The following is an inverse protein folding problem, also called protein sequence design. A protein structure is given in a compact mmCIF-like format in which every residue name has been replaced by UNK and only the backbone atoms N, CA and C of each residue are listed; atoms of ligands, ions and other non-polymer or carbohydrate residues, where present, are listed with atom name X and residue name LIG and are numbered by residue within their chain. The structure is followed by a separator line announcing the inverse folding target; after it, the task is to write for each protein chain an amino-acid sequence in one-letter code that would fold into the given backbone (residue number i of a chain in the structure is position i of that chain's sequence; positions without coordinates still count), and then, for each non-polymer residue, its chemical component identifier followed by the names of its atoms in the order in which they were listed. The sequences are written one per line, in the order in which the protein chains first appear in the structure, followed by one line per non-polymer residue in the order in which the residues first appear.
data_IF_020470989030
#
_entry.id   IF_020470989030
#
_cell.length_a   1.000
_cell.length_b   1.000
_cell.length_c   1.000
_cell.angle_alpha   90.00
_cell.angle_beta   90.00
_cell.angle_gamma   90.00
#
_symmetry.space_group_name_H-M   'P 1'
#
loop_
_entity.id
_entity.type
_entity.pdbx_description
1 polymer ?
#
# COMPACT_ATOMS: atom_id res chain seq x y z
N UNK A 1 77.01 8.53 -27.43
CA UNK A 1 75.36 8.81 -27.07
C UNK A 1 74.48 8.56 -27.91
N UNK A 2 74.96 7.67 -28.96
CA UNK A 2 73.32 7.36 -29.58
C UNK A 2 72.97 5.78 -29.04
N UNK A 3 73.74 4.97 -28.72
CA UNK A 3 73.40 3.79 -28.37
C UNK A 3 72.87 3.58 -26.79
N UNK A 4 72.59 4.52 -25.88
CA UNK A 4 71.89 4.81 -24.89
C UNK A 4 70.35 4.95 -24.61
N UNK A 5 69.44 5.40 -26.10
CA UNK A 5 68.64 6.30 -26.32
C UNK A 5 68.06 4.89 -27.19
N UNK A 6 68.21 4.35 -27.94
CA UNK A 6 67.80 3.16 -28.70
C UNK A 6 67.42 1.84 -28.08
N UNK A 7 67.78 1.86 -26.79
CA UNK A 7 67.42 0.33 -26.06
C UNK A 7 66.16 0.34 -25.09
N UNK A 8 66.11 2.01 -24.56
CA UNK A 8 64.88 2.27 -23.84
C UNK A 8 63.58 2.27 -24.77
N UNK A 9 63.45 2.75 -26.49
CA UNK A 9 62.40 2.61 -27.33
C UNK A 9 62.26 1.21 -27.44
N UNK A 10 63.05 0.27 -27.80
CA UNK A 10 62.84 -1.24 -27.90
C UNK A 10 62.33 -2.18 -26.58
N UNK A 11 62.61 -1.60 -25.65
CA UNK A 11 62.04 -2.15 -24.44
C UNK A 11 60.50 -0.92 -24.16
N UNK A 12 60.16 -0.26 -24.29
CA UNK A 12 58.82 0.06 -24.14
C UNK A 12 58.06 0.19 -25.40
N UNK A 13 58.72 -0.20 -26.90
CA UNK A 13 57.76 -0.91 -27.64
C UNK A 13 57.58 -2.67 -27.02
N UNK A 14 58.12 -3.44 -26.91
CA UNK A 14 58.19 -4.78 -26.00
C UNK A 14 57.06 -4.70 -25.12
N UNK A 15 57.43 -4.11 -24.53
CA UNK A 15 56.25 -3.75 -22.93
C UNK A 15 54.61 -2.96 -23.56
N UNK A 16 54.59 -2.49 -24.56
CA UNK A 16 53.25 -1.97 -25.12
C UNK A 16 53.30 -3.05 -25.92
N UNK A 17 53.65 -4.07 -26.68
CA UNK A 17 53.23 -5.04 -27.72
C UNK A 17 52.40 -5.98 -26.80
N UNK A 18 53.29 -6.16 -25.47
CA UNK A 18 52.95 -7.11 -24.36
C UNK A 18 51.23 -7.02 -23.68
N UNK A 19 50.69 -5.47 -24.00
CA UNK A 19 50.02 -5.12 -23.09
C UNK A 19 48.88 -5.27 -24.18
N UNK A 20 49.31 -4.86 -25.37
CA UNK A 20 48.10 -5.03 -26.02
C UNK A 20 48.01 -6.73 -27.05
N UNK A 21 48.93 -7.45 -26.79
CA UNK A 21 48.34 -9.00 -26.23
C UNK A 21 47.79 -9.40 -25.66
N UNK A 22 47.69 -8.87 -24.45
CA UNK A 22 47.35 -9.17 -23.31
C UNK A 22 45.37 -8.50 -23.26
N UNK A 23 45.63 -7.19 -23.91
CA UNK A 23 44.34 -6.68 -24.30
C UNK A 23 43.28 -7.80 -25.38
N UNK A 24 43.97 -7.89 -26.67
CA UNK A 24 43.76 -8.29 -27.80
C UNK A 24 43.44 -10.25 -27.37
N UNK A 25 44.16 -10.83 -26.17
CA UNK A 25 43.75 -12.50 -25.75
C UNK A 25 42.61 -12.09 -24.38
N UNK A 26 42.59 -11.09 -23.72
CA UNK A 26 40.70 -10.82 -23.17
C UNK A 26 39.99 -10.40 -23.78
N UNK A 27 39.84 -9.51 -24.72
CA UNK A 27 39.15 -9.38 -26.09
C UNK A 27 38.36 -10.68 -27.06
N UNK A 28 39.17 -11.29 -27.29
CA UNK A 28 39.18 -12.96 -27.49
C UNK A 28 38.39 -13.85 -27.07
N UNK A 29 39.10 -13.73 -24.85
CA UNK A 29 38.09 -14.47 -24.56
C UNK A 29 36.96 -14.00 -24.44
N UNK A 30 36.47 -12.62 -24.01
CA UNK A 30 35.23 -12.13 -23.62
C UNK A 30 34.38 -12.29 -24.67
N UNK A 31 34.74 -12.34 -26.39
CA UNK A 31 33.98 -12.78 -27.03
C UNK A 31 33.16 -14.31 -27.36
N UNK A 32 34.39 -14.77 -26.82
CA UNK A 32 34.27 -16.57 -26.62
C UNK A 32 33.13 -16.76 -25.53
N UNK A 33 32.99 -15.83 -24.41
CA UNK A 33 31.89 -16.19 -23.40
C UNK A 33 31.02 -15.85 -23.35
N UNK A 34 30.97 -14.62 -24.51
CA UNK A 34 29.74 -14.28 -24.56
C UNK A 34 28.91 -14.84 -25.71
N UNK A 35 29.88 -15.05 -26.53
CA UNK A 35 29.16 -16.13 -27.72
C UNK A 35 29.06 -17.41 -26.93
N UNK A 36 29.68 -18.28 -26.62
CA UNK A 36 29.15 -19.76 -25.31
C UNK A 36 28.23 -19.05 -24.84
N UNK A 37 27.77 -18.16 -24.29
CA UNK A 37 26.98 -17.82 -23.29
C UNK A 37 25.63 -17.56 -24.02
N UNK A 38 25.62 -17.01 -25.55
CA UNK A 38 24.39 -16.46 -26.62
C UNK A 38 24.07 -17.99 -26.67
N UNK A 39 24.91 -18.78 -27.12
CA UNK A 39 24.72 -19.89 -27.72
C UNK A 39 24.06 -21.29 -27.14
N UNK A 40 24.57 -21.03 -25.26
CA UNK A 40 23.51 -21.75 -24.11
C UNK A 40 21.93 -21.24 -24.14
N UNK A 41 22.27 -19.98 -24.22
CA UNK A 41 20.95 -19.43 -23.99
C UNK A 41 19.76 -19.13 -25.03
N UNK A 42 20.40 -19.38 -26.26
CA UNK A 42 19.33 -19.49 -27.21
C UNK A 42 18.35 -20.29 -27.53
N UNK A 43 18.82 -21.46 -27.64
CA UNK A 43 17.28 -22.87 -27.19
C UNK A 43 16.29 -21.70 -26.09
N UNK A 44 17.06 -21.40 -25.30
CA UNK A 44 15.88 -20.80 -23.88
C UNK A 44 15.33 -19.75 -24.55
N UNK A 45 16.17 -18.49 -25.01
CA UNK A 45 14.99 -17.76 -26.07
C UNK A 45 14.06 -18.36 -27.04
N UNK A 46 14.29 -19.10 -27.79
CA UNK A 46 13.86 -20.00 -28.75
C UNK A 46 12.41 -20.40 -28.00
N UNK A 47 12.87 -21.68 -27.32
CA UNK A 47 11.31 -21.42 -25.69
C UNK A 47 10.73 -20.74 -25.44
N UNK A 48 11.20 -19.43 -24.81
CA UNK A 48 10.71 -18.59 -24.35
C UNK A 48 9.28 -18.27 -24.65
N UNK A 49 8.78 -17.90 -25.86
CA UNK A 49 7.43 -17.33 -26.51
C UNK A 49 6.74 -18.84 -25.84
N UNK A 50 7.25 -19.94 -26.68
CA UNK A 50 6.32 -21.73 -26.07
C UNK A 50 5.87 -21.35 -24.78
N UNK A 51 7.11 -21.49 -23.98
CA UNK A 51 6.82 -21.46 -22.28
C UNK A 51 5.63 -20.36 -22.19
N UNK A 52 5.77 -19.28 -22.31
CA UNK A 52 5.24 -18.38 -21.77
C UNK A 52 3.59 -18.15 -22.72
N UNK A 53 3.35 -18.94 -23.76
CA UNK A 53 2.14 -18.81 -24.20
C UNK A 53 1.25 -20.78 -23.31
N UNK A 54 1.86 -21.17 -23.09
CA UNK A 54 1.74 -22.14 -22.18
C UNK A 54 1.68 -22.15 -20.81
N UNK A 55 2.28 -20.80 -19.91
CA UNK A 55 1.68 -20.76 -18.84
C UNK A 55 0.83 -19.61 -19.24
N UNK A 56 0.40 -19.09 -20.09
CA UNK A 56 -0.81 -17.98 -19.99
C UNK A 56 -1.88 -18.76 -20.41
N UNK A 57 -1.90 -19.85 -20.83
CA UNK A 57 -2.94 -20.74 -21.34
C UNK A 57 -3.17 -21.44 -19.62
N UNK A 58 -2.47 -21.99 -18.89
CA UNK A 58 -2.34 -22.47 -17.95
C UNK A 58 -2.96 -21.67 -16.65
N UNK A 59 -2.43 -19.88 -16.52
CA UNK A 59 -2.60 -19.20 -16.11
C UNK A 59 -4.41 -18.62 -16.07
N UNK A 60 -4.83 -18.81 -17.43
CA UNK A 60 -6.13 -18.74 -17.92
C UNK A 60 -7.03 -19.59 -17.41
N UNK A 61 -6.97 -20.81 -17.45
CA UNK A 61 -7.56 -21.95 -16.85
C UNK A 61 -7.86 -21.77 -15.18
N UNK A 62 -6.75 -21.16 -14.67
CA UNK A 62 -6.69 -21.05 -12.73
C UNK A 62 -7.51 -20.02 -12.77
N UNK A 63 -7.68 -18.68 -13.68
CA UNK A 63 -8.03 -17.57 -13.11
C UNK A 63 -9.58 -17.77 -13.44
N UNK A 64 -9.88 -18.29 -14.99
CA UNK A 64 -11.81 -18.52 -14.90
C UNK A 64 -12.25 -19.56 -13.99
N UNK A 65 -10.93 -20.96 -13.11
CA UNK A 65 -11.52 -21.43 -12.34
C UNK A 65 -11.80 -20.63 -11.02
N UNK A 66 -10.55 -19.57 -10.37
CA UNK A 66 -10.83 -18.82 -9.14
C UNK A 66 -11.85 -17.90 -9.27
N UNK A 67 -12.16 -17.50 -10.52
CA UNK A 67 -13.51 -15.95 -10.86
C UNK A 67 -14.71 -17.09 -10.99
N UNK A 68 -14.77 -18.00 -11.72
CA UNK A 68 -16.30 -18.79 -10.92
C UNK A 68 -16.30 -19.28 -9.74
N UNK A 69 -15.22 -19.87 -8.88
CA UNK A 69 -15.49 -19.86 -7.39
C UNK A 69 -15.56 -18.10 -6.61
N UNK A 70 -15.30 -17.24 -6.66
CA UNK A 70 -15.21 -15.67 -6.03
C UNK A 70 -16.73 -15.53 -6.90
N UNK A 71 -17.21 -15.62 -7.86
CA UNK A 71 -18.56 -15.37 -8.86
C UNK A 71 -19.56 -16.13 -8.24
N UNK A 72 -19.53 -17.20 -7.69
CA UNK A 72 -20.40 -18.25 -7.16
C UNK A 72 -20.81 -18.13 -5.67
N UNK A 73 -19.24 -17.26 -4.89
CA UNK A 73 -19.46 -16.82 -3.38
C UNK A 73 -20.01 -15.71 -3.33
N UNK A 74 -20.72 -15.14 -4.74
CA UNK A 74 -21.72 -13.92 -3.82
C UNK A 74 -22.78 -13.84 -2.61
N UNK A 75 -22.77 -13.27 -2.08
CA UNK A 75 -23.17 -13.47 -0.45
C UNK A 75 -22.82 -14.47 0.77
N UNK A 76 -21.36 -14.53 0.62
CA UNK A 76 -20.86 -14.81 1.89
C UNK A 76 -20.92 -14.03 2.42
N UNK A 77 -21.70 -14.15 3.35
CA UNK A 77 -22.06 -13.07 5.27
C UNK A 77 -21.63 -11.76 4.75
N UNK A 78 -22.41 -10.92 5.09
CA UNK A 78 -22.07 -9.60 5.88
C UNK A 78 -21.07 -9.27 7.09
N UNK A 79 -19.68 -9.37 6.19
CA UNK A 79 -18.45 -9.33 7.23
C UNK A 79 -18.75 -8.22 8.18
N UNK A 80 -19.60 -7.94 8.95
CA UNK A 80 -19.71 -7.14 10.23
C UNK A 80 -18.82 -7.14 10.97
N UNK A 81 -18.34 -5.89 11.42
CA UNK A 81 -16.70 -6.26 12.44
C UNK A 81 -17.82 -6.91 13.88
N UNK A 82 -17.09 -7.54 14.60
CA UNK A 82 -17.45 -8.74 15.81
C UNK A 82 -18.24 -7.59 16.98
N UNK A 83 -18.11 -6.21 16.52
CA UNK A 83 -18.38 -5.26 17.78
C UNK A 83 -18.99 -3.94 17.27
N UNK A 84 -19.76 -4.36 15.97
CA UNK A 84 -20.53 -3.44 15.13
C UNK A 84 -21.95 -2.79 15.74
N UNK A 85 -21.78 -1.18 16.19
CA UNK A 85 -22.81 -0.62 16.21
C UNK A 85 -23.39 0.50 15.36
N UNK A 86 -24.75 0.25 14.58
CA UNK A 86 -24.37 0.77 13.00
C UNK A 86 -25.19 2.49 13.88
N UNK A 87 -25.69 2.77 14.89
CA UNK A 87 -26.42 4.36 15.69
C UNK A 87 -24.73 4.79 16.23
N UNK A 88 -23.74 4.20 16.85
CA UNK A 88 -22.64 4.65 17.19
C UNK A 88 -21.48 4.97 16.19
N UNK A 89 -21.77 4.33 14.87
CA UNK A 89 -20.73 3.88 13.78
C UNK A 89 -21.45 5.71 12.67
N UNK A 90 -23.14 5.55 12.54
CA UNK A 90 -23.64 7.04 12.17
C UNK A 90 -23.29 7.76 12.76
N UNK A 91 -23.16 7.71 14.07
CA UNK A 91 -22.84 8.98 14.82
C UNK A 91 -21.06 9.90 14.54
N UNK A 92 -20.53 8.49 14.62
CA UNK A 92 -18.86 8.89 14.39
C UNK A 92 -18.81 9.54 12.70
N UNK A 93 -19.55 8.88 11.65
CA UNK A 93 -18.96 9.14 10.41
C UNK A 93 -20.17 11.09 10.22
N UNK A 94 -21.14 10.73 11.46
CA UNK A 94 -21.25 12.10 10.86
C UNK A 94 -21.03 13.82 11.35
N UNK A 95 -19.73 13.77 12.18
CA UNK A 95 -18.96 14.21 12.69
C UNK A 95 -18.12 14.62 11.63
N UNK A 96 -17.82 14.00 10.26
CA UNK A 96 -16.98 13.76 9.26
C UNK A 96 -17.93 14.28 7.93
N UNK A 97 -19.24 13.87 8.15
CA UNK A 97 -20.21 14.10 6.94
C UNK A 97 -20.22 15.86 6.98
N UNK A 98 -20.15 16.58 8.00
CA UNK A 98 -20.58 18.25 8.51
C UNK A 98 -19.07 18.76 7.59
N UNK A 99 -17.95 18.19 6.78
CA UNK A 99 -17.05 18.69 6.11
C UNK A 99 -17.63 19.05 4.91
N UNK A 100 -18.18 18.37 4.42
CA UNK A 100 -18.86 18.07 2.99
C UNK A 100 -19.21 19.34 2.84
N UNK A 101 -18.98 20.59 1.68
CA UNK A 101 -19.20 21.15 1.44
C UNK A 101 -20.96 21.29 0.44
N UNK A 102 -20.73 20.37 -0.71
CA UNK A 102 -22.00 20.03 -1.56
C UNK A 102 -22.20 18.44 -0.74
N UNK A 103 -23.16 18.57 -0.37
CA UNK A 103 -23.97 17.28 0.06
C UNK A 103 -24.77 16.53 -0.82
N UNK A 104 -25.84 17.83 -2.04
CA UNK A 104 -26.47 16.91 -2.82
C UNK A 104 -25.80 16.57 -3.80
N UNK A 105 -24.56 16.95 -4.02
CA UNK A 105 -23.73 16.23 -5.20
C UNK A 105 -23.45 15.15 -4.61
N UNK A 106 -22.68 15.19 -3.38
CA UNK A 106 -22.46 13.85 -2.66
C UNK A 106 -23.41 13.04 -2.58
N UNK A 107 -24.73 13.08 -2.66
CA UNK A 107 -26.12 11.73 -2.86
C UNK A 107 -25.62 11.56 -3.94
N UNK A 108 -26.06 12.82 -4.64
CA UNK A 108 -26.41 12.35 -6.56
C UNK A 108 -25.19 11.40 -7.17
N UNK A 109 -23.90 11.52 -6.50
CA UNK A 109 -23.01 10.77 -6.91
C UNK A 109 -22.93 9.46 -6.47
N UNK A 110 -23.86 9.08 -5.18
CA UNK A 110 -23.66 8.09 -4.76
C UNK A 110 -25.39 6.84 -5.97
N UNK A 111 -26.13 7.98 -6.17
CA UNK A 111 -27.01 7.59 -6.88
C UNK A 111 -26.54 7.78 -8.26
N UNK A 112 -25.42 7.35 -8.45
CA UNK A 112 -25.12 7.31 -10.67
C UNK A 112 -25.24 8.41 -11.08
N UNK A 113 -25.39 9.52 -10.35
CA UNK A 113 -24.94 11.07 -10.59
C UNK A 113 -26.37 11.65 -10.87
N UNK A 114 -27.46 10.95 -10.37
CA UNK A 114 -29.16 11.19 -10.84
C UNK A 114 -29.34 12.93 -9.63
N UNK A 115 -30.03 13.47 -10.65
CA UNK A 115 -30.65 14.63 -10.10
C UNK A 115 -31.06 14.81 -8.61
N UNK A 116 -30.57 15.55 -7.62
CA UNK A 116 -30.56 15.86 -6.46
C UNK A 116 -32.52 15.74 -6.37
N UNK A 117 -33.39 16.41 -7.32
CA UNK A 117 -34.71 16.62 -6.97
C UNK A 117 -35.49 15.17 -7.47
N UNK A 118 -34.72 14.14 -8.33
CA UNK A 118 -35.10 13.09 -8.38
C UNK A 118 -35.17 12.11 -6.84
N UNK A 119 -34.40 12.45 -6.26
CA UNK A 119 -33.98 11.36 -4.58
C UNK A 119 -35.39 11.18 -3.89
N UNK A 120 -36.06 10.56 -3.18
CA UNK A 120 -36.83 10.14 -2.37
C UNK A 120 -36.24 9.58 -1.21
N UNK A 121 -36.99 10.53 -0.02
CA UNK A 121 -36.37 9.94 1.49
C UNK A 121 -36.09 8.51 1.73
N UNK A 122 -37.39 7.32 1.03
CA UNK A 122 -36.87 6.24 0.78
C UNK A 122 -35.87 5.46 0.53
N UNK A 123 -34.99 5.92 -0.57
CA UNK A 123 -33.94 5.62 -1.39
C UNK A 123 -32.98 6.47 -0.74
N UNK A 124 -32.55 7.09 -0.06
CA UNK A 124 -32.01 7.39 1.32
C UNK A 124 -31.62 6.67 2.03
N UNK A 125 -33.03 6.19 2.39
CA UNK A 125 -33.28 5.10 3.92
C UNK A 125 -32.61 3.77 3.30
N UNK A 126 -32.83 3.29 1.74
CA UNK A 126 -31.86 2.00 1.42
C UNK A 126 -30.75 1.86 1.09
N UNK A 127 -30.17 3.52 1.29
CA UNK A 127 -28.48 3.98 0.95
C UNK A 127 -27.94 3.31 2.40
N UNK A 128 -29.01 4.22 3.47
CA UNK A 128 -28.45 4.12 4.52
C UNK A 128 -28.15 2.53 5.50
N UNK A 129 -29.39 1.64 5.14
CA UNK A 129 -29.66 0.58 5.62
C UNK A 129 -28.36 -0.43 4.78
N UNK A 130 -27.83 -0.03 3.60
CA UNK A 130 -26.91 -0.88 3.12
C UNK A 130 -25.91 -0.15 3.58
N UNK A 131 -25.14 1.30 3.98
CA UNK A 131 -23.95 1.84 4.68
C UNK A 131 -23.78 1.36 5.73
N UNK A 132 -24.73 1.49 6.47
CA UNK A 132 -24.65 1.51 8.17
C UNK A 132 -25.37 -0.24 8.68
N UNK A 133 -25.97 -0.71 8.25
CA UNK A 133 -26.59 -2.47 8.73
C UNK A 133 -26.40 -3.43 7.61
N UNK A 134 -25.72 -3.16 6.70
CA UNK A 134 -25.40 -3.84 5.37
C UNK A 134 -26.38 -4.87 5.87
N UNK A 135 -27.34 -4.56 5.07
CA UNK A 135 -29.02 -4.94 5.12
C UNK A 135 -29.57 -4.38 4.43
N UNK A 136 -30.72 -5.31 3.84
CA UNK A 136 -31.91 -4.62 3.01
C UNK A 136 -32.85 -3.23 3.84
N UNK A 137 -33.69 -2.71 3.47
CA UNK A 137 -34.62 -1.92 4.44
C UNK A 137 -35.65 -3.27 5.26
N UNK A 138 -36.47 -4.40 4.54
CA UNK A 138 -37.34 -5.46 4.58
C UNK A 138 -36.22 -5.90 6.05
N UNK A 139 -35.03 -6.28 6.25
CA UNK A 139 -34.18 -6.83 6.89
C UNK A 139 -34.41 -6.31 8.43
N UNK A 140 -33.85 -5.11 7.97
CA UNK A 140 -33.73 -4.32 9.29
C UNK A 140 -35.16 -3.91 10.04
N UNK A 141 -35.89 -3.86 9.13
CA UNK A 141 -37.50 -3.68 10.07
C UNK A 141 -37.81 -5.41 9.98
N UNK A 142 -37.20 -6.39 9.64
CA UNK A 142 -37.98 -7.37 10.47
C UNK A 142 -36.69 -8.07 11.72
N UNK A 143 -35.70 -6.91 11.97
CA UNK A 143 -35.20 -7.22 13.24
C UNK A 143 -35.33 -5.85 13.89
N UNK A 144 -36.74 -5.59 13.78
CA UNK A 144 -36.87 -3.97 14.57
C UNK A 144 -36.02 -3.21 15.08
N UNK A 145 -34.87 -3.03 14.12
CA UNK A 145 -34.49 -1.31 14.04
C UNK A 145 -34.94 -0.61 13.00
N UNK A 146 -36.29 -0.26 11.86
CA UNK A 146 -36.77 0.49 11.60
C UNK A 146 -36.72 1.67 11.87
N UNK A 147 -37.34 1.92 13.36
CA UNK A 147 -37.41 3.30 13.55
C UNK A 147 -35.66 3.90 13.80
N UNK A 148 -34.43 3.31 14.15
CA UNK A 148 -33.31 3.12 13.84
C UNK A 148 -33.28 4.10 12.59
N UNK A 149 -33.41 3.65 11.39
CA UNK A 149 -33.14 3.52 10.44
C UNK A 149 -33.80 5.11 9.73
N UNK A 150 -34.86 5.50 10.47
CA UNK A 150 -35.67 6.63 9.80
C UNK A 150 -34.95 7.11 10.74
N UNK A 151 -34.93 7.21 11.99
CA UNK A 151 -34.21 8.68 12.38
C UNK A 151 -32.93 8.61 12.08
N UNK A 152 -32.03 7.63 11.83
CA UNK A 152 -30.97 7.99 10.53
C UNK A 152 -31.07 9.19 9.69
N UNK A 153 -31.62 8.74 8.66
CA UNK A 153 -32.23 9.24 7.99
C UNK A 153 -33.04 11.24 8.00
N UNK A 154 -33.49 11.05 9.17
CA UNK A 154 -33.85 12.16 9.89
C UNK A 154 -33.01 12.91 10.02
N UNK A 155 -31.93 12.69 10.85
CA UNK A 155 -30.62 13.09 11.19
C UNK A 155 -29.96 13.92 10.60
N UNK A 156 -29.69 13.02 9.23
CA UNK A 156 -28.72 13.49 7.71
C UNK A 156 -29.80 14.61 7.26
N UNK A 157 -30.87 14.62 7.29
CA UNK A 157 -31.57 15.97 6.68
C UNK A 157 -31.30 16.82 7.31
N UNK A 158 -31.17 16.79 8.94
CA UNK A 158 -31.14 18.03 9.96
C UNK A 158 -29.37 18.70 9.39
N UNK A 159 -28.95 17.34 9.67
CA UNK A 159 -27.36 18.13 9.54
C UNK A 159 -27.09 18.64 8.12
N UNK A 160 -27.63 18.85 7.12
CA UNK A 160 -27.26 18.90 5.82
C UNK A 160 -28.38 19.79 5.24
N UNK A 161 -29.19 20.34 6.39
CA UNK A 161 -30.44 21.31 5.97
C UNK A 161 -30.92 20.87 4.58
N UNK A 162 -31.45 19.44 4.54
CA UNK A 162 -32.28 19.26 2.80
C UNK A 162 -33.51 18.91 3.26
N UNK A 163 -34.31 19.08 2.58
CA UNK A 163 -35.56 18.75 2.20
C UNK A 163 -35.82 18.00 1.14
N UNK A 164 -35.64 16.68 1.59
CA UNK A 164 -35.81 15.38 0.40
C UNK A 164 -37.90 14.97 0.72
N UNK A 165 -38.00 14.71 -0.69
CA UNK A 165 -39.20 14.69 -0.82
C UNK A 165 -39.77 13.10 -0.20
N UNK A 166 -41.03 13.02 0.20
CA UNK A 166 -41.42 11.73 1.03
C UNK A 166 -41.44 10.76 -0.09
N UNK A 167 -41.44 9.32 0.17
CA UNK A 167 -41.88 8.54 -1.23
C UNK A 167 -40.54 7.62 -1.35
N UNK A 168 -40.81 6.69 -2.50
CA UNK A 168 -39.96 6.47 -3.35
C UNK A 168 -39.92 6.34 -4.54
N UNK A 169 -38.50 6.14 -5.29
CA UNK A 169 -38.20 6.69 -7.05
C UNK A 169 -37.43 4.92 -7.15
N UNK A 170 -38.45 4.34 -7.88
CA UNK A 170 -37.83 2.76 -8.51
C UNK A 170 -36.61 3.01 -9.51
N UNK A 171 -36.60 3.90 -10.16
CA UNK A 171 -35.76 3.99 -11.42
C UNK A 171 -34.56 4.15 -10.88
N UNK A 172 -34.65 4.68 -9.70
CA UNK A 172 -32.67 5.17 -9.17
C UNK A 172 -32.18 3.86 -8.40
N UNK A 173 -30.93 3.54 -8.48
CA UNK A 173 -30.69 2.28 -8.17
C UNK A 173 -28.79 3.39 -7.53
N UNK A 174 -28.43 3.17 -5.95
CA UNK A 174 -27.35 3.45 -5.12
C UNK A 174 -26.12 2.93 -6.17
N UNK A 175 -25.25 2.92 -5.43
CA UNK A 175 -23.82 2.41 -5.64
C UNK A 175 -23.54 1.50 -4.75
N UNK A 176 -23.84 0.12 -4.84
CA UNK A 176 -24.00 -1.08 -3.64
C UNK A 176 -22.98 -1.92 -4.36
N UNK A 177 -21.82 -1.29 -3.67
CA UNK A 177 -20.52 -1.93 -4.51
C UNK A 177 -20.15 -3.27 -3.93
N UNK A 178 -20.51 -3.67 -2.93
CA UNK A 178 -20.47 -4.68 -2.00
C UNK A 178 -21.58 -5.73 -2.56
N UNK A 179 -22.91 -5.65 -3.06
CA UNK A 179 -23.74 -6.32 -3.29
C UNK A 179 -23.40 -6.79 -4.54
N UNK A 180 -22.95 -5.86 -5.58
CA UNK A 180 -22.81 -5.88 -6.70
C UNK A 180 -21.71 -7.13 -7.31
N UNK A 181 -22.30 -7.53 -8.61
CA UNK A 181 -20.81 -8.52 -8.69
C UNK A 181 -20.31 -7.77 -9.28
N UNK A 182 -18.73 -8.39 -8.63
CA UNK A 182 -17.43 -7.78 -9.00
C UNK A 182 -17.12 -7.92 -10.68
N UNK A 183 -16.81 -6.72 -11.10
CA UNK A 183 -16.72 -6.61 -12.23
C UNK A 183 -15.50 -6.81 -12.48
N UNK A 184 -14.55 -7.44 -13.42
CA UNK A 184 -12.87 -7.69 -13.39
C UNK A 184 -12.39 -7.79 -14.57
N UNK A 185 -11.20 -7.01 -14.86
CA UNK A 185 -10.42 -6.92 -16.03
C UNK A 185 -9.48 -8.21 -15.90
N UNK A 186 -9.49 -9.03 -17.22
CA UNK A 186 -8.61 -9.89 -17.32
C UNK A 186 -7.04 -9.22 -17.35
N UNK A 187 -6.41 -9.62 -16.77
CA UNK A 187 -4.90 -8.79 -16.54
C UNK A 187 -3.60 -10.42 -17.10
N UNK A 188 -3.30 -10.69 -18.15
CA UNK A 188 -2.33 -10.95 -18.40
C UNK A 188 -1.43 -11.98 -17.67
N UNK A 189 -0.82 -13.29 -17.64
CA UNK A 189 0.47 -13.29 -17.32
C UNK A 189 1.56 -12.32 -16.78
N UNK A 190 1.82 -11.70 -17.83
CA UNK A 190 2.84 -11.22 -17.91
C UNK A 190 2.77 -9.54 -17.13
N UNK A 191 1.48 -9.35 -16.70
CA UNK A 191 1.25 -8.01 -16.39
C UNK A 191 1.95 -9.05 -14.82
N UNK A 192 1.26 -9.67 -14.23
CA UNK A 192 1.51 -10.19 -12.75
C UNK A 192 3.02 -9.87 -12.53
N UNK A 193 3.67 -11.06 -13.58
CA UNK A 193 4.97 -11.13 -13.52
C UNK A 193 5.93 -9.76 -13.80
N UNK A 194 5.48 -8.56 -14.32
CA UNK A 194 5.76 -7.38 -14.55
C UNK A 194 5.83 -6.23 -12.79
N UNK A 195 4.68 -6.90 -12.11
CA UNK A 195 4.39 -6.61 -10.70
C UNK A 195 5.16 -7.11 -9.82
N UNK A 196 5.86 -8.35 -9.76
CA UNK A 196 6.55 -9.08 -9.23
C UNK A 196 8.22 -8.97 -9.42
N UNK A 197 8.93 -8.42 -10.53
CA UNK A 197 9.95 -7.57 -11.10
C UNK A 197 10.14 -6.51 -10.46
N UNK A 198 8.96 -5.17 -10.20
CA UNK A 198 9.03 -4.64 -9.69
C UNK A 198 8.47 -3.97 -8.50
N UNK A 199 8.30 -4.99 -7.32
CA UNK A 199 8.43 -5.70 -5.74
C UNK A 199 10.00 -5.63 -5.78
N UNK A 200 10.96 -6.87 -6.62
CA UNK A 200 12.34 -7.10 -6.50
C UNK A 200 12.54 -5.98 -6.88
N UNK A 201 12.22 -4.79 -7.58
CA UNK A 201 13.38 -3.59 -7.74
C UNK A 201 13.12 -2.59 -6.77
N UNK A 202 11.51 -2.57 -6.12
CA UNK A 202 11.46 -1.82 -4.67
C UNK A 202 11.74 -2.38 -3.80
N UNK A 203 12.17 -4.11 -3.44
CA UNK A 203 12.81 -4.81 -2.67
C UNK A 203 15.02 -4.26 -2.48
N UNK A 204 14.97 -4.14 -3.85
CA UNK A 204 16.43 -3.90 -3.64
C UNK A 204 16.61 -1.90 -3.68
N UNK A 205 15.64 -1.43 -3.87
CA UNK A 205 16.22 -0.15 -3.36
C UNK A 205 15.68 0.71 -2.22
N UNK A 206 14.77 0.20 -1.81
CA UNK A 206 14.61 0.51 0.03
C UNK A 206 15.92 -0.45 0.64
N UNK A 207 16.28 -1.73 0.31
CA UNK A 207 17.66 -2.43 0.92
C UNK A 207 18.63 -1.42 0.70
N UNK A 208 19.42 -0.62 -0.41
CA UNK A 208 20.20 0.37 -0.58
C UNK A 208 19.53 1.54 -0.20
N UNK A 209 18.52 2.18 0.46
CA UNK A 209 18.89 3.36 1.12
C UNK A 209 18.32 2.37 2.95
N UNK A 210 18.73 1.28 3.44
CA UNK A 210 19.69 0.80 4.46
C UNK A 210 18.17 0.95 5.24
N UNK A 211 16.44 0.28 4.46
CA UNK A 211 15.59 -0.55 5.22
C UNK A 211 16.05 -1.51 5.30
N UNK A 212 15.49 -2.36 6.68
CA UNK A 212 14.89 -3.99 6.53
C UNK A 212 13.95 -4.40 6.42
N UNK A 213 14.24 -5.39 5.46
CA UNK A 213 12.30 -5.85 5.73
C UNK A 213 11.82 -7.08 6.63
N UNK A 214 10.94 -6.98 7.28
CA UNK A 214 10.45 -7.91 8.03
C UNK A 214 9.33 -8.68 7.77
N UNK A 215 8.43 -9.74 8.14
CA UNK A 215 7.13 -9.98 8.13
C UNK A 215 6.74 -9.75 9.81
N UNK A 216 5.49 -9.40 9.80
CA UNK A 216 4.66 -9.30 11.24
C UNK A 216 3.24 -9.86 10.93
N UNK A 217 3.16 -11.41 11.55
CA UNK A 217 1.12 -11.40 10.78
C UNK A 217 1.12 -11.57 9.71
N UNK A 218 2.12 -12.15 8.71
CA UNK A 218 1.31 -12.30 7.28
C UNK A 218 1.32 -10.99 6.04
N UNK A 219 1.95 -9.87 6.99
CA UNK A 219 2.53 -8.40 6.35
C UNK A 219 3.92 -8.43 6.40
N UNK A 220 4.18 -8.06 4.88
CA UNK A 220 5.61 -7.98 4.81
C UNK A 220 5.78 -5.84 4.93
N UNK A 221 6.84 -5.75 6.02
CA UNK A 221 7.45 -4.45 6.13
C UNK A 221 8.53 -4.00 6.16
N UNK A 222 8.80 -2.64 5.83
CA UNK A 222 10.07 -2.20 5.77
C UNK A 222 10.64 -0.89 6.73
N UNK A 223 11.61 -1.53 8.03
CA UNK A 223 11.60 -0.42 8.61
C UNK A 223 13.41 -0.03 8.96
N UNK A 224 13.53 0.94 8.80
CA UNK A 224 14.89 1.98 9.35
C UNK A 224 14.82 2.42 10.35
N UNK A 225 15.56 2.15 11.44
CA UNK A 225 16.25 2.73 12.59
C UNK A 225 16.94 4.10 12.26
N UNK A 226 16.05 5.16 13.17
CA UNK A 226 16.50 6.72 13.60
C UNK A 226 17.58 6.91 13.76
N UNK A 227 18.61 8.01 13.27
CA UNK A 227 20.31 8.08 13.36
C UNK A 227 20.29 8.63 14.22
N UNK A 228 19.38 9.28 15.57
CA UNK A 228 19.63 9.40 17.01
C UNK A 228 20.09 8.64 17.87
N UNK A 229 19.38 7.18 17.64
CA UNK A 229 19.41 6.02 17.95
C UNK A 229 20.54 4.73 18.24
N UNK A 230 21.34 5.58 17.25
CA UNK A 230 22.30 4.13 16.70
C UNK A 230 23.72 5.21 17.57
N UNK A 231 23.65 6.15 18.10
CA UNK A 231 24.53 6.62 19.48
C UNK A 231 24.22 5.42 20.82
N UNK A 232 23.28 4.87 21.01
CA UNK A 232 22.96 4.27 22.10
C UNK A 232 23.13 3.08 22.88
N UNK A 233 23.81 2.21 22.12
CA UNK A 233 24.30 1.00 22.29
C UNK A 233 25.46 0.90 23.33
N UNK A 234 25.01 1.04 24.66
CA UNK A 234 25.90 1.17 25.61
C UNK A 234 25.05 1.53 26.67
N UNK A 235 24.53 0.51 27.52
CA UNK A 235 24.69 -0.14 29.11
C UNK A 235 23.42 1.18 29.42
N UNK A 236 22.52 0.77 30.08
CA UNK A 236 21.85 0.48 31.38
C UNK A 236 20.67 0.32 32.22
N UNK A 237 20.38 -1.50 32.61
CA UNK A 237 19.73 -1.72 33.02
C UNK A 237 20.12 -1.34 34.78
N UNK A 238 18.93 -0.95 35.25
CA UNK A 238 19.00 -0.94 36.92
C UNK A 238 19.60 0.08 37.35
N UNK A 239 18.81 0.85 38.26
CA UNK A 239 19.46 2.29 39.48
C UNK A 239 18.04 2.58 40.01
N UNK A 240 17.48 2.33 41.06
CA UNK A 240 16.57 3.30 41.80
C UNK A 240 17.45 4.87 42.52
N UNK A 241 16.69 5.55 42.18
CA UNK A 241 16.55 6.29 43.50
C UNK A 241 18.17 7.57 43.51
N UNK A 242 17.89 8.96 43.55
CA UNK A 242 17.64 9.40 44.78
C UNK A 242 17.61 11.24 44.13
N UNK A 243 17.44 12.35 44.70
CA UNK A 243 16.85 13.85 44.82
C UNK A 243 18.16 14.80 44.79
N UNK A 244 17.56 15.80 44.35
CA UNK A 244 18.19 16.86 44.63
C UNK A 244 17.78 18.28 44.67
N UNK A 245 17.41 18.91 45.09
CA UNK A 245 16.81 20.74 44.81
C UNK A 245 17.79 21.16 44.36
N UNK A 246 17.13 22.36 43.52
CA UNK A 246 18.12 23.68 43.27
C UNK A 246 17.29 24.43 42.56
N UNK A 247 16.77 25.52 43.19
CA UNK A 247 15.89 26.38 42.25
C UNK A 247 16.72 27.25 41.41
N UNK A 248 16.17 27.85 40.41
CA UNK A 248 16.15 28.86 39.17
C UNK A 248 15.45 28.97 38.10
N UNK A 249 14.52 29.89 38.43
CA UNK A 249 13.53 30.20 37.29
C UNK A 249 14.50 32.25 37.16
N UNK A 250 14.23 32.31 35.60
CA UNK A 250 13.08 31.93 34.44
C UNK A 250 14.14 32.30 32.98
N UNK A 251 13.60 31.55 32.41
CA UNK A 251 14.06 31.64 30.67
C UNK A 251 14.69 30.50 30.27
N UNK A 252 14.79 29.55 30.47
CA UNK A 252 14.89 27.95 29.92
C UNK A 252 13.91 27.31 29.97
N UNK A 253 12.79 27.18 30.07
CA UNK A 253 11.58 26.66 30.38
C UNK A 253 11.31 26.49 29.13
N UNK A 254 11.16 27.22 27.80
CA UNK A 254 10.33 27.49 26.90
C UNK A 254 11.67 26.77 25.77
N UNK A 255 12.44 26.93 26.02
CA UNK A 255 13.69 26.38 24.78
C UNK A 255 13.66 24.98 25.64
N UNK A 256 13.47 24.71 26.84
CA UNK A 256 13.39 23.16 26.94
C UNK A 256 12.31 22.63 27.29
N UNK A 257 11.39 23.14 27.07
CA UNK A 257 9.61 22.60 26.50
C UNK A 257 9.76 22.06 24.75
N UNK A 258 10.75 23.00 23.98
CA UNK A 258 10.81 22.97 22.47
C UNK A 258 11.87 22.02 22.49
N UNK A 259 13.24 21.94 23.17
CA UNK A 259 13.89 20.58 23.29
C UNK A 259 13.73 19.44 23.38
N UNK A 260 12.49 19.58 24.61
CA UNK A 260 12.12 18.19 24.84
C UNK A 260 10.68 17.31 24.31
N UNK A 261 10.23 18.48 23.46
CA UNK A 261 9.21 17.89 22.61
C UNK A 261 9.41 18.05 20.83
N UNK A 262 10.94 18.62 20.86
CA UNK A 262 11.89 18.01 19.29
C UNK A 262 12.62 16.65 19.85
N UNK A 263 13.44 16.57 21.30
CA UNK A 263 13.68 15.31 21.38
C UNK A 263 12.44 13.79 21.34
N UNK A 264 11.76 14.60 21.91
CA UNK A 264 10.46 13.43 21.91
C UNK A 264 9.76 13.27 20.66
N UNK A 265 9.96 14.40 19.55
CA UNK A 265 9.15 13.94 18.70
C UNK A 265 10.37 13.52 17.52
N UNK A 266 11.47 12.84 17.87
CA UNK A 266 12.62 12.30 17.00
C UNK A 266 12.60 10.81 16.87
N UNK A 267 11.87 10.38 18.22
CA UNK A 267 12.17 8.70 18.64
C UNK A 267 10.96 7.97 18.35
N UNK A 268 9.16 9.15 17.77
CA UNK A 268 8.23 8.65 17.63
C UNK A 268 8.46 8.02 15.98
N UNK A 269 7.94 6.72 15.44
CA UNK A 269 8.45 6.24 14.54
C UNK A 269 7.44 6.74 13.28
N UNK A 270 8.08 6.91 12.13
CA UNK A 270 7.15 7.38 11.47
C UNK A 270 6.19 5.74 10.56
N UNK A 271 5.12 5.86 10.50
CA UNK A 271 4.30 4.74 9.63
C UNK A 271 3.75 4.98 8.39
N UNK A 272 4.29 4.55 7.32
CA UNK A 272 3.96 4.49 6.18
C UNK A 272 2.41 3.47 5.69
N UNK A 273 1.63 3.79 5.01
CA UNK A 273 0.61 3.09 4.84
C UNK A 273 0.77 3.83 3.10
N UNK A 274 0.70 1.73 2.42
CA UNK A 274 0.00 2.67 0.87
C UNK A 274 -1.02 2.14 -0.12
N UNK A 275 -1.67 3.09 -0.30
CA UNK A 275 -3.03 2.57 -1.49
C UNK A 275 -2.70 1.59 -2.36
N UNK A 276 -3.69 1.49 -3.29
CA UNK A 276 -4.06 0.42 -3.95
C UNK A 276 -3.07 0.85 -5.23
N UNK A 277 -2.43 0.06 -5.86
CA UNK A 277 -1.33 0.07 -7.21
C UNK A 277 -0.30 -0.44 -6.86
N UNK A 278 0.91 -0.35 -7.14
CA UNK A 278 2.38 -0.83 -7.09
C UNK A 278 2.76 -0.76 -5.58
N UNK A 279 2.46 -0.89 -4.74
CA UNK A 279 2.60 -1.33 -3.44
C UNK A 279 3.95 -0.15 -3.16
N UNK A 280 4.40 -0.40 -2.11
CA UNK A 280 5.50 0.66 -2.07
C UNK A 280 6.65 1.45 -3.17
N UNK A 281 6.34 0.86 -4.04
CA UNK A 281 7.63 1.52 -5.16
C UNK A 281 7.20 2.77 -5.53
N UNK A 282 6.16 3.43 -6.13
CA UNK A 282 5.43 5.00 -6.09
C UNK A 282 6.64 5.87 -4.66
N UNK A 283 6.27 5.25 -3.40
CA UNK A 283 6.91 6.06 -2.37
C UNK A 283 8.21 6.00 -2.12
N UNK A 284 9.04 5.13 -3.19
CA UNK A 284 10.77 5.16 -3.19
C UNK A 284 10.97 6.79 -2.95
N UNK A 285 10.90 8.06 -3.18
CA UNK A 285 11.16 8.94 -3.16
C UNK A 285 10.70 9.78 -1.47
N UNK A 286 9.69 9.06 -1.33
CA UNK A 286 8.81 10.19 -0.66
C UNK A 286 9.69 9.11 0.97
N UNK A 287 9.65 8.22 1.33
CA UNK A 287 10.28 7.27 1.62
C UNK A 287 11.85 7.45 2.53
N UNK A 288 12.55 7.55 0.79
CA UNK A 288 13.98 8.64 1.02
C UNK A 288 13.94 9.47 1.77
N UNK A 289 13.33 10.79 1.86
CA UNK A 289 12.65 11.65 2.35
C UNK A 289 12.83 11.63 3.77
N UNK A 290 11.56 10.74 4.13
CA UNK A 290 11.32 10.47 5.57
C UNK A 290 12.47 9.78 6.34
N UNK A 291 13.34 9.12 5.35
CA UNK A 291 14.71 8.38 6.31
C UNK A 291 15.38 9.81 6.33
N UNK A 292 15.82 10.71 5.84
CA UNK A 292 16.31 11.69 5.83
C UNK A 292 16.10 12.94 6.78
N UNK A 293 14.94 12.59 7.55
CA UNK A 293 14.65 13.23 8.72
C UNK A 293 15.55 12.88 9.99
N UNK A 294 15.97 11.61 9.77
CA UNK A 294 16.62 10.92 11.11
C UNK A 294 15.36 9.65 12.09
N UNK A 295 14.61 10.29 11.55
CA UNK A 295 13.38 9.65 12.30
C UNK A 295 13.42 7.62 12.09
N UNK A 296 12.80 7.03 12.93
CA UNK A 296 12.52 5.85 12.59
C UNK A 296 11.45 5.92 11.49
N UNK A 297 11.55 5.37 10.60
CA UNK A 297 10.11 4.82 9.27
C UNK A 297 10.02 3.15 9.29
N UNK A 298 8.99 2.95 9.48
CA UNK A 298 7.87 1.77 9.25
C UNK A 298 7.29 1.84 7.53
N UNK A 299 7.48 1.69 7.14
CA UNK A 299 6.60 1.31 5.67
C UNK A 299 6.28 0.01 5.05
N UNK A 300 4.36 -0.40 5.43
CA UNK A 300 4.16 -1.64 5.17
C UNK A 300 3.83 -2.06 3.63
N UNK A 301 3.96 -3.13 3.75
CA UNK A 301 3.11 -3.63 2.31
C UNK A 301 2.56 -4.32 2.34
N UNK A 302 1.11 -3.92 1.87
CA UNK A 302 -0.34 -5.14 1.38
C UNK A 302 -0.43 -5.49 0.43
N UNK A 303 0.45 -7.11 0.21
CA UNK A 303 0.51 -7.49 -1.27
C UNK A 303 -0.79 -7.69 -1.71
N UNK A 304 -2.06 -7.77 -1.21
CA UNK A 304 -3.35 -7.87 -1.83
C UNK A 304 -3.81 -6.90 -2.49
N UNK A 305 -3.70 -5.41 -2.28
CA UNK A 305 -4.02 -4.40 -2.96
C UNK A 305 -2.65 -3.56 -3.81
N UNK A 306 -1.53 -4.51 -4.18
CA UNK A 306 -0.40 -3.72 -4.67
C UNK A 306 -0.41 -4.51 -5.93
N UNK A 307 -1.94 -4.71 -6.28
CA UNK A 307 -1.81 -5.13 -7.78
C UNK A 307 -0.65 -6.50 -8.28
N UNK A 308 -0.34 -7.55 -7.08
CA UNK A 308 0.60 -8.45 -6.92
C UNK A 308 -0.57 -9.62 -6.74
N UNK A 309 0.41 -10.95 -7.62
CA UNK A 309 -0.05 -11.94 -7.41
C UNK A 309 -0.30 -12.39 -5.75
N UNK A 310 -1.63 -12.86 -5.40
CA UNK A 310 -1.66 -13.44 -4.29
C UNK A 310 -2.87 -14.03 -4.17
N UNK A 311 -2.65 -15.70 -3.66
CA UNK A 311 -3.51 -16.78 -3.72
C UNK A 311 -4.82 -16.69 -2.46
N UNK A 312 -4.88 -15.62 -1.50
CA UNK A 312 -5.65 -15.47 -0.54
C UNK A 312 -5.34 -13.44 -0.43
N UNK A 313 -7.10 -13.37 0.28
CA UNK A 313 -7.13 -11.76 0.14
C UNK A 313 -7.40 -11.58 1.12
N UNK A 314 -7.05 -11.15 2.81
CA UNK A 314 -7.52 -10.94 3.97
C UNK A 314 -8.95 -9.91 3.83
N UNK A 315 -9.87 -10.33 4.92
CA UNK A 315 -10.15 -9.06 4.87
C UNK A 315 -10.17 -8.23 6.11
N UNK A 316 -10.82 -6.44 5.77
CA UNK A 316 -10.05 -5.64 6.54
C UNK A 316 -10.48 -6.08 7.95
N UNK A 317 -11.56 -6.82 8.82
CA UNK A 317 -10.97 -7.12 10.51
C UNK A 317 -10.07 -8.17 10.22
N UNK A 318 -9.75 -9.25 9.37
CA UNK A 318 -8.83 -9.55 9.53
C UNK A 318 -7.04 -9.26 9.69
N UNK A 319 -7.13 -8.09 8.53
CA UNK A 319 -5.94 -7.04 8.54
C UNK A 319 -5.70 -6.23 9.60
N UNK A 320 -6.82 -5.66 10.22
CA UNK A 320 -6.84 -4.92 11.34
C UNK A 320 -6.45 -5.69 12.55
N UNK A 321 -7.10 -6.86 12.76
CA UNK A 321 -6.84 -7.55 14.16
C UNK A 321 -5.24 -8.37 13.77
N UNK A 322 -4.84 -8.45 12.50
CA UNK A 322 -3.25 -8.66 12.42
C UNK A 322 -2.68 -7.68 13.23
N UNK A 323 -2.77 -6.24 13.62
CA UNK A 323 -2.37 -5.24 14.06
C UNK A 323 -2.38 -4.53 15.71
N UNK A 324 -3.15 -5.41 16.42
CA UNK A 324 -3.36 -5.30 17.82
C UNK A 324 -2.93 -6.25 18.75
#
# INVERSE_FOLDING_TARGET
MQALFGQDDDELRRAADGLLWRAALGGAAALVIAFAMCTACFPLLLAAPIVYVIGELVFAALYIQKYQILSSSAVAAPQRPLDYCPLEFFEKATEHLKQFEDVRAFLSLWFRDAPFSELRRGNVAELLAYAFFYKTVDDVERDGQGCDLEAMVARLEEIWHLEIEEGYNPSLKFMGHLWEPLTHMWRPLGFYLSMEAAALLRDASLRAMGFRRGDCMGLTYYSRPGTAAAAGTGANAAGAAAGGAGAGEGGGAEARQQQGEEEQGQDVPLLLLHGVGMGLLPYITFLANLAATGRPVIAVEFKHIAMRWCNWIPSVDETARVGV
#
